data_IF_760332683132
#
_entry.id   IF_760332683132
#
_cell.length_a   1.000
_cell.length_b   1.000
_cell.length_c   1.000
_cell.angle_alpha   90.00
_cell.angle_beta   90.00
_cell.angle_gamma   90.00
#
_symmetry.space_group_name_H-M   'P 1'
#
loop_
_entity.id
_entity.type
_entity.pdbx_description
1 polymer ?
#
# COMPACT_ATOMS: atom_id res chain seq x y z
N UNK A 1 -37.82 -54.24 -51.18
CA UNK A 1 -37.13 -54.14 -49.54
C UNK A 1 -36.16 -53.73 -49.09
N UNK A 2 -35.36 -52.80 -50.37
CA UNK A 2 -33.67 -53.08 -50.84
C UNK A 2 -33.45 -51.30 -50.33
N UNK A 3 -34.57 -50.06 -49.66
CA UNK A 3 -34.78 -48.60 -49.57
C UNK A 3 -34.52 -48.34 -48.39
N UNK A 4 -34.65 -49.25 -47.66
CA UNK A 4 -34.82 -49.00 -46.09
C UNK A 4 -33.17 -49.43 -45.45
N UNK A 5 -32.26 -49.83 -46.33
CA UNK A 5 -30.79 -50.08 -45.29
C UNK A 5 -30.09 -48.94 -45.89
N UNK A 6 -29.88 -48.28 -46.73
CA UNK A 6 -29.16 -47.20 -47.18
C UNK A 6 -29.63 -45.90 -45.88
N UNK A 7 -30.76 -45.70 -45.29
CA UNK A 7 -31.05 -44.42 -44.72
C UNK A 7 -30.01 -44.39 -42.99
N UNK A 8 -30.50 -45.74 -42.77
CA UNK A 8 -29.86 -46.55 -41.33
C UNK A 8 -27.98 -46.14 -41.34
N UNK A 9 -27.65 -46.09 -42.41
CA UNK A 9 -25.72 -45.66 -42.26
C UNK A 9 -25.64 -44.22 -42.94
N UNK A 10 -26.75 -43.33 -43.54
CA UNK A 10 -26.89 -42.45 -43.62
C UNK A 10 -27.30 -41.18 -42.45
N UNK A 11 -28.01 -41.96 -41.76
CA UNK A 11 -28.35 -41.39 -40.65
C UNK A 11 -27.32 -40.73 -39.47
N UNK A 12 -26.22 -42.10 -39.09
CA UNK A 12 -25.23 -41.51 -38.13
C UNK A 12 -24.28 -40.70 -38.85
N UNK A 13 -23.91 -40.97 -40.31
CA UNK A 13 -22.60 -40.07 -41.13
C UNK A 13 -23.37 -38.31 -41.61
N UNK A 14 -24.79 -38.07 -41.41
CA UNK A 14 -25.46 -36.94 -41.22
C UNK A 14 -25.28 -36.27 -39.73
N UNK A 15 -25.49 -37.22 -38.96
CA UNK A 15 -25.73 -36.72 -37.38
C UNK A 15 -24.26 -36.58 -37.16
N UNK A 16 -23.13 -36.97 -37.65
CA UNK A 16 -21.71 -36.47 -37.55
C UNK A 16 -21.06 -35.65 -38.57
N UNK A 17 -22.02 -35.38 -39.37
CA UNK A 17 -21.46 -34.21 -39.97
C UNK A 17 -21.86 -32.70 -39.58
N UNK A 18 -23.09 -32.90 -38.60
CA UNK A 18 -23.58 -31.64 -37.78
C UNK A 18 -22.68 -32.09 -36.34
N UNK A 19 -22.53 -33.11 -35.46
CA UNK A 19 -21.74 -33.08 -34.47
C UNK A 19 -20.16 -32.83 -34.33
N UNK A 20 -19.78 -32.96 -35.72
CA UNK A 20 -18.04 -32.79 -35.30
C UNK A 20 -17.43 -31.59 -35.74
N UNK A 21 -18.30 -30.48 -36.61
CA UNK A 21 -17.96 -28.97 -36.42
C UNK A 21 -18.60 -28.34 -34.91
N UNK A 22 -19.85 -29.26 -34.24
CA UNK A 22 -19.95 -28.40 -32.74
C UNK A 22 -19.51 -29.10 -31.95
N UNK A 23 -18.81 -30.67 -31.86
CA UNK A 23 -18.00 -30.59 -30.95
C UNK A 23 -16.96 -29.63 -30.79
N UNK A 24 -16.18 -29.68 -32.31
CA UNK A 24 -15.12 -28.99 -32.68
C UNK A 24 -15.30 -27.44 -31.70
N UNK A 25 -16.43 -27.02 -32.09
CA UNK A 25 -16.40 -25.42 -31.65
C UNK A 25 -16.45 -25.62 -30.40
N UNK A 26 -17.31 -26.58 -29.28
CA UNK A 26 -17.56 -26.32 -28.18
C UNK A 26 -15.97 -27.02 -27.21
N UNK A 27 -15.27 -27.39 -28.15
CA UNK A 27 -13.71 -27.44 -27.43
C UNK A 27 -13.16 -26.60 -27.69
N UNK A 28 -13.35 -26.04 -28.50
CA UNK A 28 -12.29 -24.14 -29.36
C UNK A 28 -13.01 -23.51 -28.30
N UNK A 29 -14.35 -23.01 -28.12
CA UNK A 29 -14.95 -22.29 -26.92
C UNK A 29 -14.16 -22.45 -25.64
N UNK A 30 -14.21 -23.33 -25.04
CA UNK A 30 -13.02 -24.44 -23.61
C UNK A 30 -12.27 -23.75 -23.41
N UNK A 31 -11.55 -23.65 -24.47
CA UNK A 31 -9.86 -23.23 -24.76
C UNK A 31 -10.13 -21.81 -24.14
N UNK A 32 -11.04 -20.98 -24.67
CA UNK A 32 -10.38 -19.70 -24.44
C UNK A 32 -10.77 -18.92 -23.29
N UNK A 33 -11.94 -20.29 -22.31
CA UNK A 33 -12.60 -19.66 -21.01
C UNK A 33 -11.31 -19.81 -19.83
N UNK A 34 -10.63 -20.98 -20.66
CA UNK A 34 -9.37 -21.09 -19.17
C UNK A 34 -8.23 -20.30 -18.99
N UNK A 35 -8.25 -19.71 -19.91
CA UNK A 35 -6.69 -18.53 -19.78
C UNK A 35 -7.43 -17.21 -18.96
N UNK A 36 -8.47 -16.61 -19.05
CA UNK A 36 -9.32 -15.78 -18.09
C UNK A 36 -9.42 -15.60 -16.99
N UNK A 37 -9.40 -16.98 -16.29
CA UNK A 37 -9.31 -17.16 -14.81
C UNK A 37 -7.80 -17.41 -14.04
N UNK A 38 -7.03 -17.39 -15.01
CA UNK A 38 -5.84 -17.75 -14.44
C UNK A 38 -5.01 -15.89 -14.06
N UNK A 39 -5.16 -14.70 -15.22
CA UNK A 39 -4.56 -13.56 -14.94
C UNK A 39 -5.38 -13.03 -13.92
N UNK A 40 -6.64 -13.18 -13.44
CA UNK A 40 -7.61 -12.74 -12.80
C UNK A 40 -6.82 -12.74 -11.31
N UNK A 41 -6.48 -14.12 -11.24
CA UNK A 41 -5.90 -14.62 -9.67
C UNK A 41 -4.15 -13.68 -9.36
N UNK A 42 -3.79 -13.63 -10.62
CA UNK A 42 -2.55 -13.25 -9.85
C UNK A 42 -2.68 -11.51 -9.33
N UNK A 43 -3.63 -10.90 -10.59
CA UNK A 43 -4.02 -9.22 -10.21
C UNK A 43 -4.29 -9.23 -8.44
N UNK A 44 -5.44 -10.14 -8.24
CA UNK A 44 -5.85 -10.09 -6.74
C UNK A 44 -4.40 -10.54 -5.67
N UNK A 45 -3.36 -11.32 -6.02
CA UNK A 45 -2.70 -11.59 -5.51
C UNK A 45 -1.77 -10.28 -4.95
N UNK A 46 -1.27 -9.51 -6.12
CA UNK A 46 -0.35 -8.52 -5.77
C UNK A 46 -1.48 -7.17 -5.43
N UNK A 47 -2.40 -7.30 -5.72
CA UNK A 47 -2.55 -6.03 -4.90
C UNK A 47 -3.23 -6.32 -3.59
N UNK A 48 -3.45 -7.28 -3.26
CA UNK A 48 -3.90 -7.87 -1.61
C UNK A 48 -2.34 -7.47 -0.73
N UNK A 49 -1.47 -7.78 -1.73
CA UNK A 49 0.10 -7.58 -1.06
C UNK A 49 0.65 -5.97 -0.74
N UNK A 50 -0.21 -5.17 -1.91
CA UNK A 50 0.12 -3.93 -1.33
C UNK A 50 -0.38 -3.30 -0.71
N UNK A 51 -1.83 -3.61 -0.37
CA UNK A 51 -3.31 -3.30 0.87
C UNK A 51 -2.18 -3.39 2.01
N UNK A 52 -1.95 -4.86 1.90
CA UNK A 52 -0.99 -5.21 3.12
C UNK A 52 0.24 -4.41 3.40
N UNK A 53 1.13 -4.22 2.05
CA UNK A 53 2.80 -3.15 2.94
C UNK A 53 1.77 -1.76 3.67
N UNK A 54 1.07 -1.29 2.21
CA UNK A 54 0.92 -0.11 3.18
C UNK A 54 0.33 -0.13 4.38
N UNK A 55 -0.79 -0.71 4.57
CA UNK A 55 -1.10 -0.83 6.00
C UNK A 55 -0.69 -1.30 7.14
N UNK A 56 1.07 -2.00 7.06
CA UNK A 56 1.95 -2.04 8.26
C UNK A 56 2.88 -0.73 8.43
N UNK A 57 2.98 -0.18 6.91
CA UNK A 57 3.34 1.22 6.68
C UNK A 57 3.13 2.44 7.41
N UNK A 58 1.40 2.22 7.14
CA UNK A 58 0.78 3.49 8.13
C UNK A 58 0.77 3.51 9.58
N UNK A 59 0.78 1.77 10.19
CA UNK A 59 0.68 1.81 11.72
C UNK A 59 2.00 1.89 12.08
N UNK A 60 3.20 1.69 11.27
CA UNK A 60 4.34 1.88 11.67
C UNK A 60 4.52 3.35 12.04
N UNK A 61 4.16 4.16 10.91
CA UNK A 61 4.07 5.58 11.04
C UNK A 61 3.06 6.57 12.11
N UNK A 62 1.88 5.72 12.42
CA UNK A 62 1.20 6.16 13.52
C UNK A 62 2.38 6.11 14.96
N UNK A 63 2.55 4.87 15.03
CA UNK A 63 3.49 4.69 16.10
C UNK A 63 4.73 5.81 16.43
N UNK A 64 5.57 5.79 15.01
CA UNK A 64 6.51 7.10 15.40
C UNK A 64 5.73 8.30 15.82
N UNK A 65 4.34 8.47 15.10
CA UNK A 65 3.73 9.90 15.45
C UNK A 65 3.19 10.20 16.87
N UNK A 66 2.82 8.90 17.58
CA UNK A 66 2.65 8.95 19.14
C UNK A 66 3.72 8.49 19.57
N UNK A 67 5.09 8.35 19.36
CA UNK A 67 5.78 8.21 20.14
C UNK A 67 6.35 9.75 20.34
N UNK A 68 6.64 10.36 18.98
CA UNK A 68 7.20 11.81 18.56
C UNK A 68 6.62 12.59 19.36
N UNK A 69 4.90 12.35 19.35
CA UNK A 69 4.46 13.54 20.44
C UNK A 69 4.39 13.21 22.03
N UNK A 70 4.77 12.57 22.27
CA UNK A 70 4.90 12.22 24.03
C UNK A 70 5.61 12.69 24.68
N UNK A 71 5.54 13.74 25.42
CA UNK A 71 6.13 14.25 26.97
C UNK A 71 7.58 13.55 27.13
N UNK A 72 8.03 12.27 26.73
CA UNK A 72 9.47 11.56 26.59
C UNK A 72 10.09 12.16 25.50
N UNK A 73 9.80 12.48 24.54
CA UNK A 73 10.66 12.70 23.55
C UNK A 73 10.54 14.09 23.41
N UNK A 74 9.72 14.80 23.83
CA UNK A 74 10.35 16.21 24.14
C UNK A 74 11.23 16.52 25.09
N UNK A 75 11.22 15.72 26.18
CA UNK A 75 12.73 15.82 27.43
C UNK A 75 13.45 14.97 26.86
N UNK A 76 13.85 14.51 26.25
CA UNK A 76 14.81 13.67 25.54
C UNK A 76 15.55 14.62 24.80
N UNK A 77 14.78 15.65 23.91
CA UNK A 77 15.49 16.74 23.15
C UNK A 77 15.65 17.98 23.89
N UNK A 78 14.75 18.11 24.69
CA UNK A 78 15.43 19.28 25.88
C UNK A 78 16.62 18.83 26.55
N UNK A 79 16.86 17.77 27.01
CA UNK A 79 17.90 17.10 27.52
C UNK A 79 19.30 16.93 26.59
N UNK A 80 18.88 16.38 25.77
CA UNK A 80 20.31 16.10 24.89
C UNK A 80 20.62 17.51 23.63
N UNK A 81 19.22 18.35 23.37
CA UNK A 81 19.79 19.49 22.14
C UNK A 81 20.00 20.31 22.75
N UNK A 82 19.22 20.73 24.04
CA UNK A 82 19.06 22.08 24.77
C UNK A 82 19.36 22.17 25.96
N UNK A 83 20.11 21.02 26.97
CA UNK A 83 20.80 20.79 27.84
C UNK A 83 19.79 21.19 28.81
N UNK A 84 18.74 21.50 28.77
CA UNK A 84 17.62 21.71 29.41
C UNK A 84 17.52 20.79 30.99
N UNK A 85 17.50 21.08 32.43
CA UNK A 85 17.04 20.23 33.28
C UNK A 85 16.07 20.53 33.96
N UNK A 86 15.28 19.64 34.52
CA UNK A 86 13.74 19.81 35.06
C UNK A 86 14.31 20.57 36.24
N UNK A 87 13.00 21.53 37.02
CA UNK A 87 13.03 21.55 38.02
C UNK A 87 12.79 20.66 39.42
N UNK A 88 14.40 20.72 40.17
CA UNK A 88 14.22 19.68 40.78
C UNK A 88 15.69 18.80 41.05
N UNK A 89 16.14 19.10 39.28
CA UNK A 89 17.62 18.08 39.23
C UNK A 89 18.44 18.61 39.57
N UNK A 90 19.80 18.39 39.93
CA UNK A 90 20.82 19.27 40.01
C UNK A 90 21.92 18.80 38.38
N UNK A 91 21.70 19.95 38.17
CA UNK A 91 23.29 19.97 37.30
C UNK A 91 24.58 20.04 37.74
N UNK A 92 25.34 18.85 36.90
CA UNK A 92 26.68 18.49 36.83
C UNK A 92 27.51 19.00 35.72
N UNK A 93 28.18 20.08 36.20
CA UNK A 93 29.22 20.44 35.25
C UNK A 93 30.69 20.02 35.48
N UNK A 94 30.70 19.12 34.22
CA UNK A 94 32.56 18.56 34.29
C UNK A 94 33.27 19.89 34.28
N UNK A 95 34.46 19.91 35.28
CA UNK A 95 35.09 21.02 34.74
C UNK A 95 36.54 20.65 35.03
N UNK A 96 37.13 20.23 33.21
CA UNK A 96 38.39 19.55 33.19
C UNK A 96 39.14 21.10 32.66
N UNK A 97 40.70 20.68 32.83
CA UNK A 97 41.89 21.91 32.63
C UNK A 97 41.37 22.39 30.78
N UNK A 98 40.76 23.54 30.92
CA UNK A 98 40.39 24.34 29.71
C UNK A 98 39.70 24.05 28.56
N UNK A 99 38.39 24.42 29.00
CA UNK A 99 37.25 24.38 28.04
C UNK A 99 36.19 25.09 28.55
N UNK A 100 35.99 26.49 28.59
CA UNK A 100 34.72 27.01 28.26
C UNK A 100 33.80 26.78 27.42
N UNK A 101 32.98 25.90 27.86
CA UNK A 101 31.64 26.16 26.90
C UNK A 101 30.58 27.04 27.21
N UNK A 102 30.67 28.51 26.71
CA UNK A 102 29.86 29.45 26.89
C UNK A 102 28.60 29.00 26.34
N UNK A 103 27.42 29.11 27.29
CA UNK A 103 26.39 28.74 26.91
C UNK A 103 25.78 29.88 25.86
N UNK A 104 25.81 28.37 24.93
CA UNK A 104 25.00 28.98 23.47
C UNK A 104 23.77 29.00 23.43
N UNK A 105 23.29 30.34 23.91
CA UNK A 105 21.86 30.63 23.80
C UNK A 105 21.21 30.14 22.84
N UNK A 106 19.86 28.86 22.37
CA UNK A 106 19.52 28.24 21.60
C UNK A 106 18.85 29.01 20.17
N UNK A 107 19.21 29.34 19.08
CA UNK A 107 18.82 29.81 18.15
C UNK A 107 17.17 30.41 18.44
N UNK A 108 16.32 31.43 18.19
CA UNK A 108 15.19 31.99 18.31
C UNK A 108 14.34 31.13 17.39
N UNK A 109 14.09 29.87 17.52
CA UNK A 109 13.11 29.37 16.30
C UNK A 109 11.90 30.22 16.05
N UNK A 110 12.46 30.96 14.45
CA UNK A 110 11.22 31.94 14.50
C UNK A 110 10.32 30.76 13.84
N UNK A 111 9.22 31.21 14.42
CA UNK A 111 8.04 30.06 13.94
C UNK A 111 7.76 29.51 12.44
N UNK A 112 8.26 28.80 11.92
CA UNK A 112 7.95 28.72 10.33
C UNK A 112 6.69 28.89 9.80
N UNK A 113 6.56 30.35 8.80
CA UNK A 113 5.37 31.16 8.63
C UNK A 113 4.28 29.25 8.31
N UNK A 114 2.79 29.26 8.42
CA UNK A 114 2.21 28.65 8.86
C UNK A 114 2.45 27.34 7.00
N UNK A 115 2.97 26.11 7.69
CA UNK A 115 2.87 25.79 6.10
C UNK A 115 2.06 25.22 5.26
N UNK A 116 1.53 26.14 3.82
CA UNK A 116 1.21 25.96 2.64
C UNK A 116 0.66 24.92 2.95
N UNK A 117 -0.54 24.99 2.26
CA UNK A 117 -1.45 23.44 2.27
C UNK A 117 -0.60 22.61 1.12
N UNK A 118 -0.31 21.67 1.52
CA UNK A 118 0.16 20.52 0.56
C UNK A 118 -0.11 20.37 -0.50
N UNK A 119 0.03 20.35 -2.01
CA UNK A 119 -0.77 20.47 -3.39
C UNK A 119 -1.37 19.55 -3.51
N UNK A 120 -1.61 18.54 -2.56
CA UNK A 120 -2.21 17.36 -2.67
C UNK A 120 -3.61 17.65 -2.20
N UNK A 121 -3.85 18.49 -1.12
CA UNK A 121 -5.61 19.27 -0.99
C UNK A 121 -5.58 20.03 -1.76
N UNK A 122 -4.91 20.28 -2.87
CA UNK A 122 -5.57 21.26 -3.61
C UNK A 122 -6.25 20.56 -4.67
N UNK A 123 -5.93 19.30 -4.84
CA UNK A 123 -6.58 18.06 -6.06
C UNK A 123 -7.64 17.63 -5.06
N UNK A 124 -8.02 17.56 -4.50
CA UNK A 124 -9.15 16.76 -3.21
C UNK A 124 -9.87 17.60 -2.85
N UNK A 125 -9.78 19.45 -2.64
CA UNK A 125 -11.08 19.88 -2.32
C UNK A 125 -12.31 19.78 -3.48
N UNK A 126 -12.16 19.88 -4.51
CA UNK A 126 -13.26 19.71 -5.77
C UNK A 126 -14.06 18.33 -5.58
N UNK A 127 -13.36 17.38 -4.72
CA UNK A 127 -13.96 15.43 -4.98
C UNK A 127 -14.80 15.66 -3.31
N UNK A 128 -14.25 16.47 -2.35
CA UNK A 128 -14.81 16.25 -1.04
C UNK A 128 -15.27 17.61 -0.15
N UNK A 129 -15.43 18.63 -1.09
CA UNK A 129 -16.25 19.61 -0.75
C UNK A 129 -17.28 20.12 -0.48
N UNK A 130 -17.87 19.03 -0.85
CA UNK A 130 -19.79 19.45 -1.07
C UNK A 130 -20.34 18.71 0.26
#
# INVERSE_FOLDING_TARGET
>A
MLRARLMSRLAPSLLALFLLPMLAYATYSIADRWYQSYVLALEEAETRREIEALRDQNLRLQADLVYTRGDQYVEKIAREQLNLVKPGDRAIILVGPAGTSTPQSPPRREVPPPAEKPGWRKLLEPIFGR
#
